data_IF_612541465623
#
_entry.id   IF_612541465623
#
_cell.length_a   1.000
_cell.length_b   1.000
_cell.length_c   1.000
_cell.angle_alpha   90.00
_cell.angle_beta   90.00
_cell.angle_gamma   90.00
#
_symmetry.space_group_name_H-M   'P 1'
#
loop_
_entity.id
_entity.type
_entity.pdbx_description
1 polymer ?
#
# COMPACT_ATOMS: atom_id res chain seq x y z
N UNK A 1 -9.14 19.70 23.77
CA UNK A 1 -8.42 20.41 22.84
C UNK A 1 -7.72 19.04 21.76
N UNK A 2 -7.74 17.78 22.37
CA UNK A 2 -7.43 16.66 21.72
C UNK A 2 -8.53 16.05 20.66
N UNK A 3 -9.78 16.12 21.42
CA UNK A 3 -11.03 15.59 19.87
C UNK A 3 -11.50 16.99 19.63
N UNK A 4 -11.27 18.20 19.70
CA UNK A 4 -11.58 18.88 18.90
C UNK A 4 -10.74 19.16 17.83
N UNK A 5 -9.61 18.83 17.69
CA UNK A 5 -8.11 18.62 16.70
C UNK A 5 -8.85 17.37 15.67
N UNK A 6 -8.87 16.23 16.49
CA UNK A 6 -9.69 15.47 15.79
C UNK A 6 -11.00 15.92 15.10
N UNK A 7 -11.62 16.18 15.26
CA UNK A 7 -13.10 17.16 14.45
C UNK A 7 -12.56 17.56 13.60
N UNK A 8 -11.70 18.71 13.55
CA UNK A 8 -11.00 19.69 12.60
C UNK A 8 -10.54 18.77 11.55
N UNK A 9 -9.75 17.74 12.18
CA UNK A 9 -8.77 17.10 10.82
C UNK A 9 -10.26 16.34 10.21
N UNK A 10 -11.27 15.87 10.49
CA UNK A 10 -12.24 14.81 9.91
C UNK A 10 -13.08 15.95 9.50
N UNK A 11 -13.29 17.30 9.30
CA UNK A 11 -14.26 18.05 8.95
C UNK A 11 -13.26 18.37 7.61
N UNK A 12 -12.18 18.71 7.76
CA UNK A 12 -11.09 18.93 6.84
C UNK A 12 -11.12 17.60 5.73
N UNK A 13 -11.18 16.86 6.11
CA UNK A 13 -11.09 15.49 5.18
C UNK A 13 -12.48 15.36 4.52
N UNK A 14 -13.74 16.27 5.07
CA UNK A 14 -15.18 15.91 4.55
C UNK A 14 -15.33 17.24 3.62
N UNK A 15 -14.21 18.26 4.16
CA UNK A 15 -14.12 19.48 2.46
C UNK A 15 -12.73 19.06 1.66
N UNK A 16 -12.70 17.87 1.73
CA UNK A 16 -11.55 17.31 0.57
C UNK A 16 -9.90 18.22 0.54
N UNK A 17 -9.91 18.81 1.77
CA UNK A 17 -8.65 19.55 1.96
C UNK A 17 -7.28 18.32 2.43
N UNK A 18 -6.23 18.55 2.41
CA UNK A 18 -5.09 18.28 3.13
C UNK A 18 -4.87 18.61 4.79
N UNK A 19 -4.90 17.39 4.74
CA UNK A 19 -4.88 16.75 6.86
C UNK A 19 -3.59 17.43 7.68
N UNK A 20 -2.52 17.77 6.74
CA UNK A 20 -1.12 17.57 7.11
C UNK A 20 -1.15 18.94 8.25
N UNK A 21 -1.54 20.32 8.06
CA UNK A 21 -1.34 21.29 8.69
C UNK A 21 -2.51 21.10 9.51
N UNK A 22 -4.40 20.48 9.48
CA UNK A 22 -4.61 20.87 11.13
C UNK A 22 -4.14 19.76 11.81
N UNK A 23 -3.52 18.66 11.45
CA UNK A 23 -2.50 17.84 12.36
C UNK A 23 -1.62 18.57 13.21
N UNK A 24 -0.52 19.14 11.94
CA UNK A 24 1.14 20.16 12.64
C UNK A 24 -0.28 20.89 14.03
N UNK A 25 -0.98 21.86 13.62
CA UNK A 25 -1.62 23.14 14.44
C UNK A 25 -2.31 22.11 15.74
N UNK A 26 -3.03 21.13 15.30
CA UNK A 26 -3.66 19.84 16.47
C UNK A 26 -2.22 19.58 17.48
N UNK A 27 -1.15 18.56 17.00
CA UNK A 27 0.11 18.43 18.01
C UNK A 27 0.37 19.52 18.59
N UNK A 28 0.43 20.96 18.13
CA UNK A 28 0.47 22.54 18.64
C UNK A 28 -0.36 22.46 19.86
N UNK A 29 -1.44 22.44 19.46
CA UNK A 29 -2.72 23.11 20.79
C UNK A 29 -2.77 21.99 21.86
N UNK A 30 -2.38 20.69 21.26
CA UNK A 30 -2.28 19.46 22.46
C UNK A 30 -1.42 19.74 24.02
N UNK A 31 0.08 19.67 22.66
CA UNK A 31 1.30 19.83 23.51
C UNK A 31 1.01 20.66 24.36
N UNK A 32 0.40 22.29 23.93
CA UNK A 32 0.63 23.63 24.82
C UNK A 32 -0.21 23.12 25.46
N UNK A 33 -1.36 22.64 25.46
CA UNK A 33 -2.52 22.63 26.59
C UNK A 33 -1.73 21.54 27.70
N UNK A 34 -0.92 20.67 27.05
CA UNK A 34 -0.79 19.35 28.59
C UNK A 34 0.58 20.45 29.71
N UNK A 35 1.62 21.20 28.54
CA UNK A 35 2.50 21.50 29.12
C UNK A 35 2.69 23.41 29.25
N UNK A 36 1.66 23.92 28.80
CA UNK A 36 1.59 25.07 29.48
C UNK A 36 2.49 26.14 28.74
N UNK A 37 3.25 25.62 27.46
CA UNK A 37 4.57 26.01 27.53
C UNK A 37 5.12 26.17 25.64
N UNK A 38 4.88 27.31 24.85
CA UNK A 38 4.64 27.27 23.80
C UNK A 38 5.82 26.83 23.12
N UNK A 39 7.31 27.16 23.61
CA UNK A 39 8.53 26.31 23.07
C UNK A 39 8.40 24.59 23.28
N UNK A 40 7.70 24.27 24.34
CA UNK A 40 7.44 22.64 24.38
C UNK A 40 6.46 22.10 23.50
N UNK A 41 5.89 22.90 22.96
CA UNK A 41 4.45 22.85 22.12
C UNK A 41 5.02 22.77 20.60
N UNK A 42 5.97 23.67 20.33
CA UNK A 42 7.50 23.77 19.01
C UNK A 42 8.06 22.35 18.84
N UNK A 43 8.74 22.22 19.69
CA UNK A 43 9.44 20.78 20.21
C UNK A 43 8.64 19.60 20.27
N UNK A 44 7.62 19.63 20.09
CA UNK A 44 6.66 18.77 20.51
C UNK A 44 5.68 17.90 19.27
N UNK A 45 5.56 19.51 18.23
CA UNK A 45 5.81 18.95 16.79
C UNK A 45 6.61 18.40 16.00
N UNK A 46 7.95 18.71 16.08
CA UNK A 46 8.90 17.94 15.53
C UNK A 46 9.51 16.13 16.30
N UNK A 47 9.14 16.42 17.52
CA UNK A 47 9.25 14.96 18.11
C UNK A 47 7.86 13.78 17.82
N UNK A 48 6.90 14.76 17.59
CA UNK A 48 5.80 13.82 17.38
C UNK A 48 5.90 13.06 15.99
N UNK A 49 6.46 14.05 14.80
CA UNK A 49 7.26 13.55 13.59
C UNK A 49 7.93 12.40 13.45
N UNK A 50 9.13 13.00 14.56
CA UNK A 50 10.03 12.02 14.65
C UNK A 50 9.59 10.42 15.20
N UNK A 51 8.91 10.59 16.44
CA UNK A 51 8.19 9.02 16.82
C UNK A 51 7.69 8.61 15.82
N UNK A 52 6.95 9.05 15.26
CA UNK A 52 5.65 8.92 14.01
C UNK A 52 7.06 8.29 12.87
N UNK A 53 7.83 8.55 12.36
CA UNK A 53 8.75 7.56 11.54
C UNK A 53 9.83 6.72 12.24
N UNK A 54 9.93 6.82 13.51
CA UNK A 54 10.34 5.92 14.37
C UNK A 54 9.28 4.60 14.49
N UNK A 55 8.13 4.76 14.95
CA UNK A 55 7.14 3.85 14.63
C UNK A 55 6.66 3.08 13.00
N UNK A 56 6.55 4.39 12.11
CA UNK A 56 6.31 3.42 10.77
C UNK A 56 7.69 3.31 10.23
N UNK A 57 8.48 3.28 10.37
CA UNK A 57 10.18 3.20 9.48
C UNK A 57 9.76 1.64 8.90
N UNK A 58 9.56 0.71 10.19
CA UNK A 58 9.23 -0.29 9.20
C UNK A 58 8.02 -0.94 7.94
N UNK A 59 7.38 -0.06 8.02
CA UNK A 59 6.63 -0.09 6.72
C UNK A 59 7.25 1.08 5.28
N UNK A 60 7.96 1.44 6.06
CA UNK A 60 9.17 2.30 4.49
C UNK A 60 9.89 1.33 4.16
N UNK A 61 10.56 0.36 4.89
CA UNK A 61 11.15 -0.15 4.35
C UNK A 61 10.20 -1.65 3.64
N UNK A 62 9.81 -1.75 4.31
CA UNK A 62 8.36 -2.92 3.11
C UNK A 62 8.52 -2.21 1.68
N UNK A 63 7.87 -1.25 2.05
CA UNK A 63 7.84 0.05 0.64
C UNK A 63 8.88 -0.10 -0.30
N UNK A 64 9.53 0.00 0.20
CA UNK A 64 11.02 0.30 -0.31
C UNK A 64 11.58 -0.91 -0.85
N UNK A 65 11.77 -2.03 -0.61
CA UNK A 65 12.02 -3.17 -0.79
C UNK A 65 11.27 -3.87 -1.88
N UNK A 66 9.85 -3.78 -1.43
CA UNK A 66 8.99 -4.03 -2.56
C UNK A 66 8.70 -3.15 -3.45
N UNK A 67 8.82 -1.76 -3.55
CA UNK A 67 9.13 -1.41 -5.01
C UNK A 67 10.41 -1.58 -5.44
N UNK A 68 11.62 -1.44 -4.99
CA UNK A 68 12.72 -2.23 -5.35
C UNK A 68 12.75 -3.69 -6.33
N UNK A 69 12.04 -4.38 -5.41
CA UNK A 69 12.15 -5.36 -6.09
C UNK A 69 11.11 -5.58 -7.65
N UNK A 70 10.05 -5.08 -7.41
CA UNK A 70 9.02 -4.91 -8.52
C UNK A 70 9.74 -4.05 -9.67
N UNK A 71 10.81 -2.60 -9.66
CA UNK A 71 11.79 -2.50 -10.31
C UNK A 71 12.36 -3.41 -10.75
N UNK A 72 13.17 -4.33 -10.07
CA UNK A 72 14.50 -5.41 -10.65
C UNK A 72 13.56 -6.42 -11.10
N UNK A 73 12.18 -6.95 -11.27
CA UNK A 73 10.67 -7.59 -11.77
C UNK A 73 10.58 -6.85 -13.40
N UNK A 74 10.85 -5.38 -13.30
CA UNK A 74 10.38 -4.51 -14.91
C UNK A 74 11.92 -4.93 -15.44
N UNK A 75 12.72 -5.17 -15.24
CA UNK A 75 14.04 -5.46 -16.16
C UNK A 75 13.85 -6.59 -17.15
N UNK A 76 13.37 -7.28 -15.98
CA UNK A 76 13.22 -8.73 -16.76
C UNK A 76 11.53 -8.81 -17.47
N UNK A 77 10.82 -8.07 -17.23
CA UNK A 77 9.16 -8.58 -17.85
C UNK A 77 8.90 -9.53 -16.78
N UNK A 78 9.53 -9.50 -16.40
CA UNK A 78 8.37 -10.85 -15.05
C UNK A 78 7.67 -10.43 -14.64
N UNK A 79 7.27 -9.49 -13.87
CA UNK A 79 5.73 -8.14 -13.40
C UNK A 79 4.64 -8.96 -14.72
N UNK A 80 4.96 -8.45 -15.92
CA UNK A 80 4.06 -8.88 -16.81
C UNK A 80 3.57 -10.15 -16.78
N UNK A 81 4.93 -11.51 -17.33
CA UNK A 81 4.41 -12.42 -17.32
C UNK A 81 3.68 -12.86 -15.93
N UNK A 82 3.79 -12.22 -14.91
CA UNK A 82 3.34 -12.94 -13.70
C UNK A 82 1.46 -12.98 -14.01
N UNK A 83 1.44 -11.68 -14.24
CA UNK A 83 0.27 -11.31 -14.78
C UNK A 83 -0.53 -11.37 -16.02
N UNK A 84 0.08 -12.09 -16.86
CA UNK A 84 -0.42 -12.51 -18.16
C UNK A 84 -1.49 -13.77 -18.31
N UNK A 85 -1.48 -14.68 -17.15
CA UNK A 85 -2.56 -15.91 -17.23
C UNK A 85 -3.75 -15.20 -16.60
N UNK A 86 -4.21 -14.03 -15.99
CA UNK A 86 -5.33 -13.57 -15.30
C UNK A 86 -5.82 -12.67 -16.88
N UNK A 87 -5.15 -12.03 -17.82
CA UNK A 87 -5.52 -11.36 -19.65
C UNK A 87 -6.34 -12.30 -19.57
N UNK A 88 -6.21 -14.09 -19.85
CA UNK A 88 -6.87 -14.85 -20.97
C UNK A 88 -7.92 -14.78 -20.35
N UNK A 89 -8.80 -14.86 -18.71
CA UNK A 89 -9.39 -14.82 -18.23
C UNK A 89 -10.41 -14.02 -18.29
N UNK A 90 -10.07 -12.60 -18.90
CA UNK A 90 -10.76 -11.54 -18.92
C UNK A 90 -11.69 -11.51 -20.33
N UNK A 91 -12.72 -12.40 -20.66
CA UNK A 91 -13.29 -12.48 -21.88
C UNK A 91 -14.92 -11.41 -21.86
N UNK A 92 -14.82 -10.75 -20.93
CA UNK A 92 -15.99 -9.53 -21.30
C UNK A 92 -16.13 -8.24 -19.82
N UNK A 93 -16.82 -7.38 -19.88
CA UNK A 93 -16.35 -6.47 -18.87
C UNK A 93 -16.99 -7.01 -17.58
N UNK A 94 -17.70 -7.38 -17.73
CA UNK A 94 -18.07 -8.51 -16.13
C UNK A 94 -17.17 -8.88 -15.42
N UNK A 95 -16.95 -9.78 -15.86
CA UNK A 95 -15.56 -10.60 -15.75
C UNK A 95 -14.10 -9.97 -15.30
N UNK A 96 -14.12 -9.10 -15.85
CA UNK A 96 -13.09 -7.95 -15.65
C UNK A 96 -13.26 -7.17 -14.28
N UNK A 97 -14.29 -6.96 -14.28
CA UNK A 97 -14.65 -6.30 -12.99
C UNK A 97 -14.13 -7.15 -11.97
N UNK A 98 -14.30 -8.12 -11.74
CA UNK A 98 -14.19 -9.01 -10.71
C UNK A 98 -12.95 -9.71 -10.70
N UNK A 99 -12.47 -10.04 -12.08
CA UNK A 99 -10.81 -10.29 -11.75
C UNK A 99 -9.84 -9.32 -11.46
N UNK A 100 -10.29 -7.88 -11.82
CA UNK A 100 -9.00 -7.15 -11.30
C UNK A 100 -9.41 -6.81 -9.83
N UNK A 101 -10.85 -6.59 -8.86
CA UNK A 101 -10.90 -6.46 -7.99
C UNK A 101 -9.99 -7.61 -7.19
N UNK A 102 -10.27 -8.89 -7.12
CA UNK A 102 -9.62 -10.48 -7.01
C UNK A 102 -8.46 -10.24 -6.93
N UNK A 103 -7.51 -10.02 -7.69
CA UNK A 103 -6.52 -10.04 -8.55
C UNK A 103 -5.62 -8.96 -7.14
N UNK A 104 -6.42 -7.58 -7.17
CA UNK A 104 -5.76 -6.65 -6.59
C UNK A 104 -5.48 -6.85 -5.60
N UNK A 105 -7.02 -7.22 -4.65
CA UNK A 105 -7.01 -7.83 -3.13
C UNK A 105 -6.34 -9.03 -2.69
N UNK A 106 -6.00 -10.15 -3.67
CA UNK A 106 -5.01 -10.77 -3.46
C UNK A 106 -3.56 -10.33 -3.25
N UNK A 107 -2.87 -9.55 -4.38
CA UNK A 107 -1.64 -8.98 -4.48
C UNK A 107 -1.35 -7.95 -3.42
N UNK A 108 -2.37 -7.67 -3.54
CA UNK A 108 -2.08 -5.84 -2.51
C UNK A 108 -2.09 -6.75 -0.89
N UNK A 109 -2.54 -7.92 -0.42
CA UNK A 109 -2.19 -8.33 1.17
C UNK A 109 -0.53 -8.83 1.32
N UNK A 110 0.16 -9.52 -0.14
CA UNK A 110 1.42 -9.38 -0.15
C UNK A 110 2.33 -8.10 -0.27
N UNK A 111 2.53 -7.19 -1.41
CA UNK A 111 2.76 -6.85 -1.23
C UNK A 111 2.61 -5.21 -1.26
N UNK A 112 1.84 -5.47 -0.61
CA UNK A 112 1.23 -4.11 0.10
C UNK A 112 0.44 -3.26 -1.01
N UNK A 113 -0.66 -2.25 -0.32
CA UNK A 113 -1.32 -2.04 -1.85
C UNK A 113 -1.03 -0.78 -2.05
N UNK A 114 -0.03 -0.26 -1.76
CA UNK A 114 1.21 0.87 -2.36
C UNK A 114 1.47 0.87 -3.36
N UNK A 115 2.71 -0.53 -3.35
CA UNK A 115 3.36 -0.65 -4.99
C UNK A 115 2.37 -1.68 -5.53
N UNK A 116 1.22 -2.18 -5.21
CA UNK A 116 0.85 -3.29 -5.71
C UNK A 116 -0.01 -2.57 -6.58
N UNK A 117 -0.73 -1.81 -6.11
CA UNK A 117 -2.15 -1.20 -7.16
C UNK A 117 -1.43 -0.53 -8.87
N UNK A 118 -0.02 0.37 -8.61
CA UNK A 118 0.28 0.53 -9.92
C UNK A 118 0.74 -0.76 -11.05
N UNK A 119 1.66 -1.71 -10.21
CA UNK A 119 1.51 -2.83 -10.77
C UNK A 119 0.23 -3.54 -11.94
N UNK A 120 -1.05 -3.63 -10.40
CA UNK A 120 -1.80 -4.05 -11.33
C UNK A 120 -3.08 -2.95 -12.49
N UNK A 121 -2.87 -1.80 -12.04
CA UNK A 121 -3.36 -0.90 -12.95
C UNK A 121 -2.72 -1.21 -14.46
N UNK A 122 -1.52 -0.93 -13.91
CA UNK A 122 -0.51 -1.28 -15.05
C UNK A 122 -0.63 -2.10 -16.58
N UNK A 123 -1.10 -3.48 -15.68
CA UNK A 123 -0.70 -4.87 -16.28
C UNK A 123 -2.47 -5.29 -16.83
N UNK A 124 -3.62 -5.14 -15.86
CA UNK A 124 -4.83 -5.85 -15.88
C UNK A 124 -5.94 -4.53 -16.23
N UNK A 125 -5.49 -3.33 -15.85
CA UNK A 125 -6.97 -2.38 -16.45
C UNK A 125 -6.62 -2.23 -17.99
N UNK A 126 -5.39 -2.17 -18.84
CA UNK A 126 -5.47 -2.13 -20.19
C UNK A 126 -6.42 -3.21 -20.88
N UNK A 127 -6.30 -4.55 -20.19
CA UNK A 127 -6.52 -5.72 -20.75
C UNK A 127 -8.24 -5.29 -20.45
N UNK A 128 -9.00 -5.14 -19.28
CA UNK A 128 -10.11 -4.93 -18.93
C UNK A 128 -10.68 -4.13 -19.39
N UNK A 129 -9.88 -3.08 -20.05
CA UNK A 129 -10.72 -1.57 -20.86
C UNK A 129 -10.73 -2.19 -22.65
N UNK A 130 -10.30 -3.47 -22.75
CA UNK A 130 -10.37 -3.74 -23.97
C UNK A 130 -11.16 -4.81 -24.18
N UNK A 131 -11.31 -5.55 -22.76
CA UNK A 131 -12.54 -6.56 -22.31
C UNK A 131 -14.12 -5.98 -22.17
N UNK A 132 -13.91 -4.22 -22.39
CA UNK A 132 -15.52 -3.84 -22.70
C UNK A 132 -15.62 -2.88 -20.76
N UNK A 133 -14.76 -2.94 -20.11
CA UNK A 133 -14.59 -2.69 -18.83
C UNK A 133 -14.25 -1.24 -18.77
N UNK A 134 -15.39 0.14 -18.45
CA UNK A 134 -15.13 1.89 -18.30
C UNK A 134 -13.93 1.91 -17.66
N UNK A 135 -12.63 2.54 -18.17
CA UNK A 135 -11.85 3.07 -17.25
C UNK A 135 -11.79 2.99 -15.62
N UNK A 136 -12.86 4.26 -15.33
CA UNK A 136 -13.46 4.11 -14.31
C UNK A 136 -13.97 3.09 -13.33
N UNK A 137 -14.21 1.94 -13.62
CA UNK A 137 -15.03 1.05 -13.38
C UNK A 137 -13.39 0.35 -12.62
N UNK A 138 -12.70 0.25 -13.63
CA UNK A 138 -11.43 -0.82 -13.43
C UNK A 138 -10.73 -0.13 -12.19
N UNK A 139 -10.63 0.99 -12.01
CA UNK A 139 -10.09 2.58 -11.05
C UNK A 139 -10.76 1.96 -9.49
N UNK A 140 -12.05 1.86 -9.66
CA UNK A 140 -13.08 1.77 -8.42
C UNK A 140 -12.65 0.27 -7.65
N UNK A 141 -12.64 -0.62 -8.91
CA UNK A 141 -12.26 -2.19 -8.11
C UNK A 141 -11.11 -2.40 -7.46
N UNK A 142 -10.07 -1.35 -8.31
CA UNK A 142 -8.62 -1.36 -7.82
C UNK A 142 -8.44 -0.74 -6.81
N UNK A 143 -8.83 0.55 -6.38
CA UNK A 143 -9.30 1.17 -5.07
C UNK A 143 -9.77 0.48 -4.22
N UNK A 144 -10.83 0.15 -4.31
CA UNK A 144 -11.96 -0.80 -2.72
C UNK A 144 -11.37 -1.96 -2.71
N UNK A 145 -10.24 -2.69 -3.52
CA UNK A 145 -9.81 -3.84 -3.14
C UNK A 145 -8.63 -3.76 -2.71
N UNK A 146 -7.34 -2.73 -3.09
CA UNK A 146 -6.46 -2.46 -2.15
C UNK A 146 -6.25 -1.83 -1.57
N UNK A 147 -6.22 0.02 -1.52
CA UNK A 147 -6.64 0.40 -0.43
C UNK A 147 -7.84 0.46 0.53
N UNK A 148 -8.79 0.06 -0.07
CA UNK A 148 -9.88 0.01 0.79
C UNK A 148 -9.32 -1.08 1.63
N UNK A 149 -9.84 -2.53 1.18
CA UNK A 149 -10.17 -4.22 1.84
C UNK A 149 -8.49 -4.45 2.22
N UNK A 150 -7.84 -4.70 1.74
CA UNK A 150 -6.22 -5.02 1.85
C UNK A 150 -5.42 -4.29 2.78
N UNK A 151 -5.82 -2.91 2.67
CA UNK A 151 -4.71 -2.18 3.50
C UNK A 151 -5.54 -2.32 4.80
N UNK A 152 -6.97 -1.96 4.62
CA UNK A 152 -7.28 -2.11 6.00
C UNK A 152 -7.67 -3.12 7.04
N UNK A 153 -7.15 -4.20 6.20
CA UNK A 153 -6.89 -5.46 7.03
C UNK A 153 -5.65 -5.47 7.73
N UNK A 154 -4.81 -5.12 6.63
CA UNK A 154 -3.04 -5.64 6.55
C UNK A 154 -3.05 -7.16 7.22
N UNK A 155 -3.26 -8.03 6.61
CA UNK A 155 -4.12 -9.32 7.74
C UNK A 155 -2.80 -10.34 7.60
N UNK A 156 -2.13 -10.08 6.08
CA UNK A 156 -0.76 -10.50 6.38
C UNK A 156 0.38 -10.33 6.61
N UNK A 157 0.67 -8.49 6.56
CA UNK A 157 2.09 -8.05 7.00
C UNK A 157 1.76 -7.55 8.62
N UNK A 158 0.58 -7.34 8.83
CA UNK A 158 0.20 -6.84 10.47
C UNK A 158 0.91 -5.59 10.73
N UNK A 159 1.78 -4.85 9.90
CA UNK A 159 2.19 -3.60 10.96
C UNK A 159 0.52 -2.53 11.61
N UNK A 160 -0.13 -2.20 10.41
CA UNK A 160 -1.45 -1.69 10.56
C UNK A 160 -2.32 -2.40 12.08
N UNK A 161 -2.28 -3.54 11.88
CA UNK A 161 -2.93 -4.07 13.30
C UNK A 161 -1.82 -4.22 14.51
N UNK A 162 -0.60 -4.08 13.79
CA UNK A 162 0.48 -4.09 15.55
C UNK A 162 0.59 -2.97 16.17
N UNK A 163 0.62 -1.32 15.48
CA UNK A 163 0.36 -0.41 15.91
C UNK A 163 -1.00 0.15 16.39
N UNK A 164 -2.43 -0.73 16.02
CA UNK A 164 -3.55 -0.27 16.69
C UNK A 164 -3.68 -1.13 17.82
N UNK A 165 -2.96 -2.19 18.13
CA UNK A 165 -2.87 -3.37 19.16
C UNK A 165 -1.51 -2.25 20.45
N UNK A 166 -0.73 -1.50 20.00
CA UNK A 166 -0.05 -0.76 20.73
C UNK A 166 -0.71 0.08 21.60
N UNK A 167 -1.50 1.17 20.36
CA UNK A 167 -2.07 2.38 20.57
C UNK A 167 -3.80 2.30 21.53
N UNK A 168 -3.66 0.96 21.59
CA UNK A 168 -5.40 0.74 22.45
C UNK A 168 -4.71 -0.41 24.02
N UNK A 169 -3.27 -0.53 24.09
CA UNK A 169 -2.56 -1.52 25.09
C UNK A 169 -2.12 -2.59 25.23
N UNK A 170 -1.88 -3.12 26.40
CA UNK A 170 -1.29 -3.92 26.67
C UNK A 170 -2.20 -5.46 26.71
N UNK A 171 -3.28 -5.15 26.62
CA UNK A 171 -4.49 -6.03 26.87
C UNK A 171 -5.11 -6.72 25.43
N UNK A 172 -4.45 -6.58 24.59
CA UNK A 172 -5.13 -6.20 23.07
C UNK A 172 -3.95 -6.76 22.26
N UNK A 173 -4.04 -8.28 21.60
CA UNK A 173 -3.17 -8.61 20.83
C UNK A 173 -3.26 -8.23 19.36
N UNK A 174 -1.90 -8.07 18.38
CA UNK A 174 -1.90 -7.36 17.12
C UNK A 174 -2.80 -8.57 16.28
N UNK A 175 -2.92 -10.33 16.52
CA UNK A 175 -3.34 -10.89 15.50
C UNK A 175 -4.87 -11.22 15.84
N UNK A 176 -5.66 -10.29 17.24
CA UNK A 176 -6.79 -10.66 17.41
C UNK A 176 -8.01 -9.48 16.61
N UNK A 177 -6.81 -8.12 16.50
CA UNK A 177 -6.93 -7.07 15.66
C UNK A 177 -7.07 -7.19 14.65
N UNK A 178 -5.97 -7.88 14.02
CA UNK A 178 -5.81 -8.57 12.51
C UNK A 178 -7.13 -9.20 12.12
N UNK A 179 -7.65 -10.43 12.61
CA UNK A 179 -8.68 -11.20 12.62
C UNK A 179 -9.80 -10.48 12.35
N UNK A 180 -10.17 -9.56 13.73
CA UNK A 180 -11.47 -8.77 13.27
C UNK A 180 -11.35 -7.76 12.23
N UNK A 181 -10.25 -6.55 11.92
CA UNK A 181 -10.45 -6.14 10.50
C UNK A 181 -10.35 -6.81 9.24
N UNK A 182 -9.65 -8.15 9.00
CA UNK A 182 -9.89 -8.80 7.70
C UNK A 182 -11.78 -9.23 8.05
N UNK A 183 -12.90 -9.48 8.30
CA UNK A 183 -13.87 -10.17 8.53
C UNK A 183 -14.74 -8.57 8.04
N UNK A 184 -14.74 -7.62 9.18
CA UNK A 184 -14.64 -6.29 8.95
C UNK A 184 -14.54 -5.77 7.30
N UNK A 185 -13.35 -5.77 7.34
CA UNK A 185 -13.16 -5.18 5.32
C UNK A 185 -13.38 -6.23 4.49
N UNK A 186 -13.68 -7.71 4.88
CA UNK A 186 -14.02 -8.28 4.22
C UNK A 186 -15.39 -7.75 3.59
N UNK A 187 -16.50 -7.43 4.75
CA UNK A 187 -17.88 -7.76 4.53
C UNK A 187 -18.01 -5.83 3.85
N UNK A 188 -17.40 -5.12 4.43
CA UNK A 188 -17.27 -3.70 4.13
C UNK A 188 -17.38 -3.88 2.77
N UNK A 189 -16.47 -4.09 2.01
CA UNK A 189 -15.36 -3.89 0.84
C UNK A 189 -16.20 -5.10 -0.13
N UNK A 190 -16.84 -5.78 0.64
CA UNK A 190 -18.20 -6.72 -0.48
C UNK A 190 -19.23 -5.94 -0.99
N UNK A 191 -19.81 -5.12 0.00
CA UNK A 191 -20.35 -4.45 -0.18
C UNK A 191 -20.23 -3.41 -1.17
N UNK A 192 -19.10 -2.31 -0.59
CA UNK A 192 -18.24 -1.19 -1.71
C UNK A 192 -18.54 -2.01 -3.13
N UNK A 193 -17.77 -3.10 -3.17
CA UNK A 193 -17.19 -3.62 -4.52
C UNK A 193 -18.95 -4.34 -5.22
N UNK A 194 -19.74 -4.62 -4.51
CA UNK A 194 -20.91 -5.18 -5.34
C UNK A 194 -21.78 -3.66 -6.03
N UNK A 195 -21.66 -2.58 -5.14
CA UNK A 195 -22.47 -1.30 -4.99
C UNK A 195 -21.66 -0.58 -6.68
N UNK A 196 -20.75 -0.49 -6.27
CA UNK A 196 -19.50 0.11 -7.52
C UNK A 196 -20.09 -0.56 -8.88
N UNK A 197 -19.98 -2.04 -8.49
CA UNK A 197 -20.32 -2.85 -9.86
C UNK A 197 -21.90 -2.34 -10.30
N UNK A 198 -22.58 -2.25 -9.41
CA UNK A 198 -24.27 -1.68 -9.76
C UNK A 198 -24.66 -0.90 -10.22
N UNK A 199 -23.83 0.65 -9.97
CA UNK A 199 -23.64 2.00 -10.78
C UNK A 199 -22.91 1.62 -11.93
N UNK A 200 -21.71 0.79 -12.01
CA UNK A 200 -21.21 1.13 -13.92
C UNK A 200 -21.34 -0.20 -14.24
N UNK A 201 -22.40 -1.72 -13.96
CA UNK A 201 -22.65 -2.57 -15.09
C UNK A 201 -23.26 -2.02 -16.22
N UNK A 202 -24.26 -1.14 -16.40
CA UNK A 202 -24.73 -0.32 -17.31
C UNK A 202 -23.99 0.30 -18.49
N UNK A 203 -22.61 0.51 -17.84
CA UNK A 203 -21.41 1.26 -19.08
C UNK A 203 -20.11 -0.04 -18.93
N UNK A 204 -20.83 -0.91 -19.04
CA UNK A 204 -19.98 -2.19 -19.54
C UNK A 204 -20.63 -2.30 -21.03
N UNK A 205 -19.24 -2.47 -22.13
CA UNK A 205 -19.73 -2.43 -23.37
C UNK A 205 -19.23 -3.73 -24.00
N UNK A 206 -19.19 -4.72 -25.02
CA UNK A 206 -19.04 -5.17 -25.66
C UNK A 206 -17.51 -5.31 -25.73
N UNK A 207 -16.15 -5.81 -25.77
CA UNK A 207 -15.47 -6.49 -26.03
C UNK A 207 -14.58 -5.87 -27.61
N UNK A 208 -13.83 -4.41 -27.48
CA UNK A 208 -13.33 -3.95 -28.54
C UNK A 208 -11.91 -3.75 -28.22
N UNK A 209 -10.90 -3.83 -28.99
CA UNK A 209 -9.65 -3.13 -28.76
C UNK A 209 -9.60 -1.96 -29.25
N UNK A 210 -10.36 -1.07 -29.47
CA UNK A 210 -10.50 -0.05 -29.78
C UNK A 210 -10.95 0.68 -28.78
N UNK A 211 -11.54 0.08 -27.62
CA UNK A 211 -11.72 1.16 -26.87
C UNK A 211 -10.38 1.60 -25.94
N UNK A 212 -9.35 0.45 -25.80
CA UNK A 212 -7.79 0.88 -24.96
C UNK A 212 -7.09 1.78 -26.31
N UNK A 213 -7.33 1.95 -27.79
CA UNK A 213 -6.69 2.85 -28.29
C UNK A 213 -7.30 4.73 -27.95
N UNK A 214 -8.59 4.61 -28.18
CA UNK A 214 -9.19 5.84 -27.86
C UNK A 214 -8.99 6.26 -26.32
N UNK A 215 -9.00 5.49 -25.56
CA UNK A 215 -8.40 5.45 -23.99
C UNK A 215 -7.20 6.25 -23.90
N UNK A 216 -6.03 5.66 -24.77
CA UNK A 216 -4.61 5.77 -24.60
C UNK A 216 -4.51 7.42 -25.32
N UNK A 217 -5.03 7.39 -26.23
CA UNK A 217 -5.47 8.76 -27.23
C UNK A 217 -6.16 9.92 -26.15
N UNK A 218 -7.02 9.77 -25.45
CA UNK A 218 -7.25 10.71 -24.25
C UNK A 218 -6.34 11.15 -23.39
N UNK A 219 -5.76 10.04 -23.15
CA UNK A 219 -4.79 10.38 -22.19
C UNK A 219 -3.33 10.86 -22.41
N UNK A 220 -2.82 10.93 -23.76
CA UNK A 220 -1.88 11.87 -24.25
C UNK A 220 -2.48 12.61 -24.88
N UNK A 221 -3.67 13.44 -25.01
CA UNK A 221 -4.10 14.84 -25.07
C UNK A 221 -4.93 15.55 -24.12
N UNK A 222 -3.91 15.18 -22.75
CA UNK A 222 -3.76 16.23 -21.53
C UNK A 222 -5.20 16.78 -20.88
N UNK A 223 -6.12 15.61 -21.40
CA UNK A 223 -7.16 15.99 -20.62
C UNK A 223 -7.13 15.59 -19.14
N UNK A 224 -6.06 14.98 -18.94
CA UNK A 224 -5.71 14.06 -17.57
C UNK A 224 -4.73 15.54 -16.87
N UNK A 225 -3.78 16.14 -17.75
CA UNK A 225 -2.86 17.12 -16.93
C UNK A 225 -3.87 18.51 -16.01
N UNK A 226 -5.01 18.02 -16.25
CA UNK A 226 -5.94 19.28 -15.55
C UNK A 226 -6.32 18.77 -13.70
N UNK A 227 -6.13 17.53 -13.44
CA UNK A 227 -5.96 16.80 -12.57
C UNK A 227 -4.53 16.82 -11.84
N UNK A 228 -3.68 17.33 -12.37
CA UNK A 228 -2.53 17.39 -11.62
C UNK A 228 -2.00 18.60 -10.73
N UNK A 229 -2.54 19.60 -11.06
CA UNK A 229 -2.86 20.80 -10.31
C UNK A 229 -3.31 20.88 -8.84
N UNK A 230 -4.04 19.79 -8.41
CA UNK A 230 -4.31 19.24 -6.97
C UNK A 230 -3.00 18.52 -6.28
N UNK A 231 -2.04 19.71 -5.85
CA UNK A 231 -1.58 18.92 -5.38
C UNK A 231 -0.56 17.84 -4.30
N UNK A 232 0.01 17.09 -4.73
CA UNK A 232 0.27 15.84 -4.19
C UNK A 232 0.41 14.23 -4.41
N UNK A 233 1.12 13.70 -4.74
CA UNK A 233 1.40 12.23 -5.49
C UNK A 233 2.01 13.31 -7.05
N UNK A 234 2.98 12.99 -7.28
CA UNK A 234 3.11 13.13 -9.12
C UNK A 234 2.36 11.34 -9.52
N UNK A 235 1.66 11.37 -9.91
CA UNK A 235 0.88 10.24 -10.12
C UNK A 235 1.06 9.65 -11.60
N UNK A 236 1.03 11.25 -12.68
CA UNK A 236 1.59 11.48 -13.23
C UNK A 236 2.98 10.90 -13.97
N UNK A 237 3.99 10.65 -13.30
CA UNK A 237 5.23 10.44 -13.24
C UNK A 237 4.82 8.49 -12.66
N UNK A 238 3.88 8.16 -11.75
CA UNK A 238 3.86 6.85 -11.63
C UNK A 238 3.20 5.92 -13.47
N UNK A 239 1.94 6.91 -13.68
CA UNK A 239 1.37 6.64 -14.94
C UNK A 239 2.32 6.72 -15.95
N UNK A 240 3.20 7.46 -16.35
CA UNK A 240 4.31 7.81 -17.20
C UNK A 240 5.36 6.18 -16.85
N UNK A 241 5.72 6.04 -16.16
CA UNK A 241 6.49 4.48 -15.96
C UNK A 241 5.87 3.07 -16.11
N UNK A 242 4.25 3.58 -16.05
CA UNK A 242 3.45 2.28 -16.35
C UNK A 242 2.79 2.52 -17.81
N UNK A 243 2.51 3.40 -18.62
CA UNK A 243 1.41 3.65 -19.57
C UNK A 243 3.18 3.53 -20.65
N UNK A 244 4.09 3.65 -20.53
CA UNK A 244 4.90 3.41 -21.64
C UNK A 244 5.70 2.23 -22.32
N UNK A 245 5.35 1.42 -22.58
CA UNK A 245 4.98 0.19 -23.61
C UNK A 245 3.99 -0.71 -23.48
N UNK A 246 3.47 -0.79 -24.86
CA UNK A 246 2.80 -2.01 -24.98
C UNK A 246 3.58 -3.32 -24.42
N UNK A 247 3.09 -4.06 -23.65
CA UNK A 247 3.99 -5.11 -23.31
C UNK A 247 3.70 -6.19 -24.37
N UNK A 248 4.12 -6.03 -25.54
CA UNK A 248 3.91 -7.31 -26.38
C UNK A 248 5.49 -8.21 -26.13
N UNK A 249 5.32 -9.18 -25.39
CA UNK A 249 6.77 -9.88 -25.11
C UNK A 249 6.92 -10.47 -26.52
N UNK A 250 8.73 -10.56 -26.53
CA UNK A 250 8.83 -10.90 -27.85
C UNK A 250 8.80 -12.33 -28.24
N UNK A 251 8.21 -12.04 -29.42
CA UNK A 251 8.06 -13.81 -30.31
C UNK A 251 9.24 -14.41 -30.41
N UNK A 252 9.50 -15.83 -30.08
CA UNK A 252 10.36 -16.49 -29.42
C UNK A 252 11.63 -17.27 -30.74
N UNK A 253 11.31 -17.26 -31.69
CA UNK A 253 11.99 -17.55 -32.83
C UNK A 253 13.12 -16.68 -33.04
N UNK A 254 13.16 -15.08 -33.07
CA UNK A 254 13.60 -14.21 -33.53
C UNK A 254 14.45 -13.52 -32.68
N UNK A 255 14.71 -13.93 -31.51
CA UNK A 255 15.38 -13.50 -30.16
C UNK A 255 16.51 -14.11 -30.51
N UNK A 256 17.53 -12.82 -30.22
CA UNK A 256 19.07 -12.95 -29.75
C UNK A 256 19.54 -14.51 -28.55
N UNK A 257 21.20 -14.65 -28.51
CA UNK A 257 21.01 -15.55 -27.26
C UNK A 257 20.71 -15.13 -25.83
N UNK A 258 21.30 -13.21 -25.69
CA UNK A 258 21.11 -12.97 -24.69
C UNK A 258 19.85 -12.33 -24.23
N UNK A 259 18.87 -12.50 -25.28
CA UNK A 259 17.35 -12.26 -25.18
C UNK A 259 16.74 -13.58 -24.67
N UNK A 260 16.85 -14.53 -25.63
CA UNK A 260 16.44 -16.23 -24.77
C UNK A 260 17.31 -16.00 -23.89
N UNK A 261 18.21 -15.65 -22.94
CA UNK A 261 18.27 -16.15 -21.22
C UNK A 261 18.05 -14.62 -20.62
N UNK A 262 17.02 -13.78 -21.14
CA UNK A 262 16.12 -12.71 -20.71
C UNK A 262 14.61 -13.25 -20.60
N UNK A 263 14.62 -14.10 -21.34
CA UNK A 263 13.08 -14.16 -21.34
C UNK A 263 12.81 -15.76 -20.71
N UNK A 264 14.19 -16.95 -20.71
CA UNK A 264 14.37 -17.68 -19.67
C UNK A 264 13.99 -17.07 -18.11
N UNK A 265 14.98 -16.46 -17.49
CA UNK A 265 14.78 -15.70 -16.46
C UNK A 265 13.67 -15.10 -16.04
N UNK A 266 12.95 -14.24 -17.33
CA UNK A 266 11.49 -13.93 -17.04
C UNK A 266 10.49 -14.49 -16.68
N UNK A 267 10.58 -16.23 -17.35
CA UNK A 267 9.76 -17.08 -16.71
C UNK A 267 9.59 -17.83 -15.44
N UNK A 268 11.06 -17.73 -15.32
CA UNK A 268 11.24 -18.12 -13.44
C UNK A 268 11.34 -17.59 -12.65
N UNK A 269 11.01 -16.16 -12.38
CA UNK A 269 11.32 -15.63 -11.72
C UNK A 269 9.85 -14.95 -11.69
N UNK A 270 8.88 -14.90 -12.70
CA UNK A 270 7.51 -15.04 -12.68
C UNK A 270 7.01 -15.99 -11.82
N UNK A 271 7.48 -17.03 -11.66
CA UNK A 271 6.92 -18.36 -10.53
C UNK A 271 7.70 -18.56 -9.45
N UNK A 272 8.91 -18.27 -9.60
CA UNK A 272 9.84 -18.40 -8.24
C UNK A 272 9.37 -17.17 -7.07
N UNK A 273 9.13 -15.47 -7.58
CA UNK A 273 8.87 -14.57 -6.98
C UNK A 273 7.41 -14.99 -6.57
N UNK A 274 6.32 -15.14 -6.85
CA UNK A 274 4.81 -15.86 -6.14
C UNK A 274 5.02 -16.78 -5.09
N UNK A 275 5.92 -17.47 -5.25
CA UNK A 275 6.37 -18.83 -4.74
C UNK A 275 6.85 -18.47 -3.03
N UNK A 276 8.02 -18.06 -3.65
CA UNK A 276 8.70 -17.19 -2.31
C UNK A 276 8.01 -16.47 -1.44
N UNK A 277 7.11 -15.78 -1.85
CA UNK A 277 5.96 -15.28 -0.73
C UNK A 277 4.62 -15.99 -0.73
N UNK A 278 4.48 -16.97 -1.34
CA UNK A 278 3.60 -18.39 -0.93
C UNK A 278 4.10 -19.06 0.35
N UNK A 279 5.44 -19.13 0.14
CA UNK A 279 6.62 -19.54 1.15
C UNK A 279 6.35 -18.49 2.53
N UNK A 280 6.47 -17.52 2.70
CA UNK A 280 6.55 -16.12 3.29
C UNK A 280 4.54 -16.70 3.80
N UNK A 281 3.71 -16.59 3.34
CA UNK A 281 2.76 -16.63 3.75
C UNK A 281 2.56 -18.00 4.57
N UNK A 282 3.27 -19.07 4.26
CA UNK A 282 2.99 -20.17 4.68
C UNK A 282 3.42 -20.39 6.11
N UNK A 283 4.59 -19.77 6.21
CA UNK A 283 5.43 -19.34 7.68
C UNK A 283 4.79 -18.31 8.59
N UNK A 284 3.54 -17.77 8.20
CA UNK A 284 2.59 -17.24 9.07
C UNK A 284 1.85 -17.53 9.31
N UNK A 285 1.09 -18.52 8.35
CA UNK A 285 0.00 -19.05 8.56
C UNK A 285 -0.12 -20.49 8.97
N UNK A 286 0.59 -20.70 9.00
CA UNK A 286 1.04 -22.13 9.42
C UNK A 286 0.98 -22.56 11.04
N UNK A 287 1.90 -21.88 11.78
CA UNK A 287 1.88 -21.54 13.43
C UNK A 287 0.42 -21.66 13.93
N UNK A 288 -0.44 -20.97 13.07
CA UNK A 288 -2.51 -20.56 13.47
C UNK A 288 -2.95 -21.97 13.25
N UNK A 289 -2.70 -22.68 12.41
CA UNK A 289 -3.01 -23.99 12.26
C UNK A 289 -2.24 -25.33 13.05
N UNK A 290 -1.08 -25.14 13.40
CA UNK A 290 -0.26 -25.51 14.16
C UNK A 290 0.78 -25.03 15.14
N UNK A 291 -0.31 -25.07 16.44
CA UNK A 291 0.67 -24.47 17.00
C UNK A 291 1.56 -24.86 17.94
N UNK A 292 2.37 -26.00 17.42
CA UNK A 292 3.63 -26.26 17.60
C UNK A 292 4.51 -25.11 16.96
N UNK A 293 4.45 -24.39 15.99
CA UNK A 293 5.21 -24.24 15.23
C UNK A 293 5.29 -22.01 16.05
N UNK A 294 6.43 -21.63 15.92
CA UNK A 294 7.03 -20.72 16.24
C UNK A 294 6.17 -19.71 15.84
N UNK A 295 5.19 -18.99 15.95
CA UNK A 295 4.72 -18.09 15.45
C UNK A 295 5.35 -16.74 15.44
N UNK A 296 5.71 -15.64 14.06
CA UNK A 296 6.13 -15.07 14.41
C UNK A 296 5.34 -13.42 15.45
N UNK A 297 6.16 -12.44 15.65
CA UNK A 297 5.76 -11.93 16.22
C UNK A 297 5.79 -10.60 15.58
N UNK A 298 5.22 -9.30 16.05
CA UNK A 298 4.97 -7.95 15.85
C UNK A 298 5.32 -7.67 14.27
N UNK A 299 6.51 -6.92 14.20
CA UNK A 299 7.21 -6.60 12.87
C UNK A 299 8.07 -7.66 12.90
N UNK A 300 8.20 -9.24 13.26
CA UNK A 300 8.90 -9.95 12.72
C UNK A 300 8.34 -10.24 11.13
N UNK A 301 6.90 -10.46 10.86
CA UNK A 301 6.21 -10.68 9.74
C UNK A 301 6.50 -9.95 8.73
N UNK A 302 6.91 -8.13 8.51
CA UNK A 302 6.76 -7.38 8.01
C UNK A 302 8.52 -7.06 7.87
N UNK A 303 8.92 -7.52 8.83
CA UNK A 303 10.36 -7.94 8.72
C UNK A 303 11.20 -9.60 7.40
N UNK A 304 10.34 -10.18 7.83
CA UNK A 304 10.23 -11.47 6.76
C UNK A 304 9.74 -10.97 5.30
N UNK A 305 8.71 -10.49 5.34
CA UNK A 305 8.45 -9.87 3.76
C UNK A 305 9.72 -9.12 3.20
N UNK A 306 10.12 -7.93 3.90
CA UNK A 306 11.30 -7.09 3.57
C UNK A 306 12.62 -7.61 3.21
N UNK A 307 12.67 -8.21 3.97
CA UNK A 307 13.88 -9.81 3.51
C UNK A 307 13.85 -10.25 2.59
N UNK A 308 12.62 -11.15 2.38
CA UNK A 308 12.38 -11.88 1.03
C UNK A 308 12.46 -11.06 -0.25
N UNK A 309 11.89 -9.74 -0.18
CA UNK A 309 11.19 -8.97 -1.28
C UNK A 309 13.10 -8.49 -1.61
N UNK A 310 13.68 -8.03 -0.86
CA UNK A 310 15.26 -7.85 -1.00
C UNK A 310 15.74 -9.08 -1.53
N UNK A 311 15.84 -10.06 -1.21
CA UNK A 311 17.02 -11.16 -1.74
C UNK A 311 16.68 -11.46 -2.88
N UNK A 312 15.09 -11.60 -3.01
CA UNK A 312 14.27 -11.50 -4.25
C UNK A 312 14.82 -10.86 -5.56
N UNK A 313 14.93 -9.34 -5.02
CA UNK A 313 15.87 -8.43 -6.23
C UNK A 313 16.68 -8.56 -6.26
N UNK A 314 17.44 -8.76 -5.47
CA UNK A 314 18.72 -8.82 -6.02
C UNK A 314 19.58 -10.48 -6.85
N UNK A 315 18.48 -11.80 -6.54
CA UNK A 315 18.27 -12.55 -7.63
C UNK A 315 17.72 -12.12 -8.64
N UNK A 316 17.08 -11.35 -9.08
CA UNK A 316 16.76 -10.98 -10.12
C UNK A 316 17.43 -9.92 -10.65
N UNK A 317 18.14 -8.91 -10.15
CA UNK A 317 19.34 -7.90 -10.42
C UNK A 317 20.11 -9.16 -11.04
N UNK A 318 20.57 -9.81 -9.80
CA UNK A 318 22.09 -10.92 -10.83
C UNK A 318 21.62 -11.31 -11.90
N UNK A 319 20.53 -12.52 -12.24
CA UNK A 319 20.00 -12.86 -13.43
C UNK A 319 20.33 -11.98 -14.63
N UNK A 320 19.29 -10.07 -14.27
CA UNK A 320 19.18 -9.50 -15.11
C UNK A 320 20.27 -8.94 -16.18
N UNK A 321 21.33 -8.30 -15.39
CA UNK A 321 22.54 -7.69 -15.40
C UNK A 321 23.66 -8.31 -15.22
N UNK A 322 23.99 -9.44 -14.54
CA UNK A 322 24.95 -10.18 -14.53
C UNK A 322 25.77 -9.91 -12.76
N UNK A 323 26.80 -10.27 -12.51
CA UNK A 323 27.45 -10.29 -10.92
C UNK A 323 28.40 -8.67 -10.98
N UNK A 324 28.47 -8.31 -11.86
CA UNK A 324 29.68 -6.99 -11.91
C UNK A 324 28.19 -5.97 -11.53
N UNK A 325 27.27 -6.06 -12.63
CA UNK A 325 26.36 -4.79 -12.84
C UNK A 325 25.33 -4.91 -11.67
N UNK A 326 24.58 -6.12 -10.90
CA UNK A 326 24.36 -6.55 -10.16
C UNK A 326 24.45 -4.94 -8.92
N UNK A 327 26.23 -5.05 -8.79
CA UNK A 327 26.64 -4.26 -7.69
C UNK A 327 25.94 -3.06 -7.29
N UNK A 328 26.07 -2.65 -8.56
CA UNK A 328 25.95 -0.58 -8.86
C UNK A 328 23.98 -0.82 -9.12
N UNK A 329 23.31 -1.83 -9.69
CA UNK A 329 22.13 -1.84 -9.66
C UNK A 329 21.04 -1.30 -8.61
N UNK A 330 21.63 -2.57 -7.94
CA UNK A 330 20.73 -2.98 -6.25
C UNK A 330 20.84 -1.65 -5.78
N UNK A 331 21.35 -0.44 -5.67
CA UNK A 331 21.38 0.12 -4.68
C UNK A 331 20.69 1.56 -5.36
N UNK A 332 20.71 1.39 -6.64
CA UNK A 332 20.16 2.28 -7.04
C UNK A 332 18.36 1.90 -7.13
N UNK A 333 17.94 0.51 -7.45
CA UNK A 333 16.88 0.36 -6.93
C UNK A 333 16.35 0.10 -5.32
N UNK A 334 17.04 0.10 -4.51
CA UNK A 334 16.78 0.56 -3.02
C UNK A 334 16.98 1.99 -3.06
N UNK A 335 17.52 2.85 -3.54
CA UNK A 335 17.54 4.37 -3.40
C UNK A 335 16.03 4.71 -4.29
N UNK A 336 15.37 4.19 -5.18
CA UNK A 336 14.23 4.55 -5.82
C UNK A 336 12.94 4.20 -5.27
N UNK A 337 13.63 2.76 -4.76
CA UNK A 337 12.30 2.51 -3.25
C UNK A 337 12.18 3.44 -2.34
N UNK A 338 13.06 3.91 -1.72
CA UNK A 338 13.09 5.12 -0.76
C UNK A 338 12.31 6.17 -1.63
N UNK A 339 12.89 6.87 -2.35
CA UNK A 339 12.50 7.81 -2.99
C UNK A 339 10.74 7.63 -2.67
N UNK A 340 10.33 6.71 -3.45
CA UNK A 340 8.36 6.24 -3.38
C UNK A 340 7.93 5.64 -2.07
N UNK A 341 8.66 5.54 -1.58
CA UNK A 341 8.35 4.99 0.53
C UNK A 341 8.14 6.51 1.05
N UNK A 342 9.21 7.60 0.53
CA UNK A 342 9.04 9.02 1.44
C UNK A 342 7.82 9.67 0.70
N UNK A 343 8.18 9.66 -1.35
CA UNK A 343 7.26 10.62 -1.88
C UNK A 343 5.42 10.10 -1.32
N UNK A 344 5.08 8.18 -1.21
CA UNK A 344 4.04 8.21 -1.10
C UNK A 344 3.69 8.04 0.93
N UNK A 345 4.18 8.02 1.61
CA UNK A 345 4.14 8.08 3.01
C UNK A 345 4.70 9.25 4.12
N UNK A 346 5.96 10.10 3.48
CA UNK A 346 6.42 11.59 3.70
C UNK A 346 5.15 12.25 4.69
N UNK A 347 4.40 12.04 3.89
CA UNK A 347 2.98 12.97 4.67
C UNK A 347 2.47 12.58 5.80
N UNK A 348 2.62 11.34 5.86
CA UNK A 348 1.78 10.50 6.79
C UNK A 348 2.44 10.81 8.04
N UNK A 349 3.75 11.47 8.38
CA UNK A 349 4.51 11.63 9.54
C UNK A 349 4.01 12.55 10.53
N UNK A 350 3.33 13.51 9.91
CA UNK A 350 3.35 14.64 10.68
C UNK A 350 1.44 14.32 11.35
N UNK A 351 0.73 13.20 10.55
CA UNK A 351 -0.35 13.28 10.42
C UNK A 351 -0.15 12.13 11.82
N UNK A 352 0.38 10.99 11.23
CA UNK A 352 0.62 10.03 13.31
C UNK A 352 1.17 10.34 13.93
N UNK A 353 1.75 11.35 14.11
CA UNK A 353 2.33 12.03 15.09
C UNK A 353 1.27 12.83 15.62
N UNK A 354 0.60 13.24 15.17
CA UNK A 354 -0.81 14.07 15.96
C UNK A 354 -1.85 12.58 16.85
N UNK A 355 -2.00 11.60 15.98
CA UNK A 355 -2.69 10.55 16.15
C UNK A 355 -1.62 10.01 17.63
N UNK A 356 0.34 9.87 17.80
CA UNK A 356 0.49 9.22 18.68
C UNK A 356 0.50 10.02 20.32
N UNK A 357 0.30 11.52 19.81
CA UNK A 357 0.01 11.94 21.08
C UNK A 357 -0.77 11.74 22.08
N UNK A 358 -1.71 11.59 21.39
CA UNK A 358 -3.04 10.48 22.03
C UNK A 358 -2.46 9.16 22.18
N UNK A 359 -1.88 8.56 22.22
CA UNK A 359 -1.62 7.52 22.91
C UNK A 359 -0.04 6.84 24.05
N UNK A 360 -0.65 6.47 25.08
CA UNK A 360 -0.16 7.27 26.27
C UNK A 360 1.82 6.65 25.98
N UNK A 361 2.02 5.36 25.38
CA UNK A 361 3.29 4.73 25.13
C UNK A 361 4.57 6.20 24.31
N UNK A 362 3.38 6.30 23.21
CA UNK A 362 4.31 7.56 22.28
C UNK A 362 4.23 8.60 22.83
N UNK A 363 2.89 9.16 23.55
CA UNK A 363 2.72 10.15 24.00
C UNK A 363 4.42 10.51 25.15
N UNK A 364 4.69 9.44 26.12
CA UNK A 364 5.74 9.58 26.91
C UNK A 364 6.63 10.06 26.15
N UNK A 365 6.76 9.41 24.69
CA UNK A 365 8.20 9.99 24.18
C UNK A 365 8.09 11.22 23.58
N UNK A 366 6.82 11.98 23.26
CA UNK A 366 6.82 13.00 22.72
C UNK A 366 7.08 14.07 23.35
N UNK A 367 6.30 13.73 24.62
CA UNK A 367 6.82 14.68 25.62
C UNK A 367 8.15 14.95 26.59
N UNK A 368 8.66 14.04 26.59
CA UNK A 368 10.21 13.47 27.04
C UNK A 368 9.53 13.25 28.98
N UNK A 369 8.27 12.77 29.32
CA UNK A 369 7.91 12.50 30.38
C UNK A 369 8.11 10.48 30.85
N UNK A 370 8.19 10.37 31.31
CA UNK A 370 7.73 9.15 32.13
C UNK A 370 6.41 8.21 31.46
N UNK A 371 6.53 7.30 31.23
CA UNK A 371 4.81 6.72 30.81
C UNK A 371 3.68 6.73 31.87
N UNK A 372 4.15 6.73 33.19
CA UNK A 372 3.04 6.87 34.14
C UNK A 372 2.73 8.47 34.23
N UNK A 373 3.00 9.57 34.15
CA UNK A 373 2.66 10.64 33.83
C UNK A 373 2.47 10.67 32.29
N UNK A 374 2.78 10.37 31.62
CA UNK A 374 2.07 10.57 30.12
C UNK A 374 0.44 10.41 30.04
N UNK A 375 -0.38 11.49 29.02
CA UNK A 375 -1.65 11.05 29.27
C UNK A 375 -2.02 10.18 28.03
N UNK A 376 -2.79 9.24 28.31
CA UNK A 376 -3.58 8.63 27.66
C UNK A 376 -5.05 8.96 26.90
N UNK A 377 -4.73 10.02 25.85
CA UNK A 377 -6.24 10.70 25.98
C UNK A 377 -7.28 9.88 24.64
N UNK A 378 -6.59 9.17 23.91
CA UNK A 378 -7.46 8.65 22.92
C UNK A 378 -8.19 6.94 23.48
N UNK A 379 -7.76 6.99 24.81
CA UNK A 379 -8.37 5.74 25.70
C UNK A 379 -9.12 6.57 26.31
N UNK A 380 -9.01 7.83 27.13
CA UNK A 380 -9.87 8.67 27.69
C UNK A 380 -10.94 9.00 26.72
N UNK A 381 -10.75 8.80 25.39
CA UNK A 381 -12.24 9.52 24.86
C UNK A 381 -12.48 8.74 24.38
N UNK A 382 -12.15 7.65 24.10
CA UNK A 382 -13.07 5.95 23.35
C UNK A 382 -13.67 6.15 24.82
N UNK A 383 -13.32 5.60 26.03
CA UNK A 383 -13.81 5.37 27.07
C UNK A 383 -15.07 6.19 27.88
N UNK A 384 -14.72 7.35 27.55
CA UNK A 384 -15.73 8.35 27.89
C UNK A 384 -17.19 8.38 26.92
N UNK A 385 -16.87 7.58 25.50
CA UNK A 385 -17.80 7.07 24.31
C UNK A 385 -18.45 6.06 24.43
N UNK A 386 -18.12 5.39 25.22
CA UNK A 386 -18.52 3.91 25.79
C UNK A 386 -19.82 3.96 25.87
N UNK A 387 -20.20 5.13 26.64
CA UNK A 387 -22.14 5.33 27.53
C UNK A 387 -22.25 6.09 26.32
N UNK A 388 -22.20 6.61 25.56
CA UNK A 388 -22.81 6.88 24.39
C UNK A 388 -23.30 5.37 23.34
N UNK A 389 -22.74 5.10 22.69
CA UNK A 389 -22.90 3.74 22.09
C UNK A 389 -23.59 3.01 22.81
N UNK A 390 -25.13 2.11 22.77
CA UNK A 390 -25.82 1.41 23.46
C UNK A 390 -25.50 0.20 22.97
#
# INVERSE_FOLDING_TARGET
MYLFSVAAIILTMILRANVVVPSVIGTFLVVFAITGNPVSALIGIFSASFVAAKELFNIFLVITFMTALLNALKTLQADVRMVQPFRRVMRGGHSSFAIIALCTYVISLFFWPTPAVPLVSAILLPAAIAAGLPPLAGAMAIAIAGQGMALSSDYVIGVAPSISAKAAGAAVSAAVVADRALVLSVITGAVALVAAYLLVRKHIVAADPALLSAWQERAQDGSLARIEQSGSFDKAELARGTMGADPALPREPELSGEERRRVRWSKTFAIVTPLAFLGVIAVMVLPRLFPSLPALRGGDAAALVGGVAFVVMMLVTLAAEGPRKMLDVCPEHVTDGFVFAFKAMGSVLPIAGFFFVGANETAAQILGVPQAQAPGLLFEVISAGQHLIP
#
